data_IF_333572109359
#
_entry.id   IF_333572109359
#
_cell.length_a   1.000
_cell.length_b   1.000
_cell.length_c   1.000
_cell.angle_alpha   90.00
_cell.angle_beta   90.00
_cell.angle_gamma   90.00
#
_symmetry.space_group_name_H-M   'P 1'
#
loop_
_entity.id
_entity.type
_entity.pdbx_description
1 polymer ?
#
# COMPACT_ATOMS: atom_id res chain seq x y z
N UNK A 1 1.87 9.66 -19.48
CA UNK A 1 2.34 11.19 -19.51
C UNK A 1 1.38 12.38 -19.52
N UNK A 2 0.67 12.62 -19.15
CA UNK A 2 -1.10 13.36 -18.63
C UNK A 2 -1.48 13.52 -17.54
N UNK A 3 -0.41 13.97 -16.96
CA UNK A 3 -0.96 14.51 -15.74
C UNK A 3 -0.54 15.70 -14.97
N UNK A 4 0.46 16.70 -15.93
CA UNK A 4 0.36 18.06 -15.24
C UNK A 4 -0.35 18.81 -15.89
N UNK A 5 -0.94 19.29 -15.85
CA UNK A 5 -1.78 20.93 -15.80
C UNK A 5 -2.44 21.39 -17.13
N UNK A 6 -3.23 20.51 -17.47
CA UNK A 6 -4.52 20.48 -18.53
C UNK A 6 -5.44 19.10 -18.93
N UNK A 7 -4.00 17.71 -18.22
CA UNK A 7 -5.03 16.89 -19.08
C UNK A 7 -5.77 16.03 -17.92
N UNK A 8 -5.96 16.53 -16.63
CA UNK A 8 -6.81 15.78 -15.62
C UNK A 8 -8.35 15.91 -16.22
N UNK A 9 -8.95 17.05 -16.80
CA UNK A 9 -10.10 17.47 -17.15
C UNK A 9 -10.25 16.65 -18.42
N UNK A 10 -9.41 16.00 -19.36
CA UNK A 10 -9.34 15.33 -20.24
C UNK A 10 -9.59 13.68 -19.94
N UNK A 11 -8.49 13.52 -19.22
CA UNK A 11 -8.69 12.54 -18.61
C UNK A 11 -9.87 11.79 -18.04
N UNK A 12 -10.34 12.92 -17.20
CA UNK A 12 -11.69 12.64 -16.44
C UNK A 12 -12.99 12.71 -17.35
N UNK A 13 -12.81 13.29 -18.93
CA UNK A 13 -13.97 12.90 -19.65
C UNK A 13 -13.42 11.28 -20.71
N UNK A 14 -12.80 11.17 -20.69
CA UNK A 14 -11.65 10.06 -21.52
C UNK A 14 -12.50 8.37 -20.78
N UNK A 15 -12.09 8.85 -19.20
CA UNK A 15 -12.58 7.95 -18.37
C UNK A 15 -14.09 8.17 -17.97
N UNK A 16 -14.96 8.59 -18.43
CA UNK A 16 -16.14 8.88 -18.75
C UNK A 16 -16.94 8.40 -19.37
N UNK A 17 -16.65 8.68 -20.53
CA UNK A 17 -16.84 7.74 -21.78
C UNK A 17 -16.42 6.73 -22.11
N UNK A 18 -15.41 5.94 -21.46
CA UNK A 18 -15.19 4.61 -21.71
C UNK A 18 -16.17 3.64 -20.46
N UNK A 19 -16.46 4.69 -18.74
CA UNK A 19 -17.64 3.87 -18.48
C UNK A 19 -19.44 3.94 -18.90
N UNK A 20 -19.39 4.91 -19.86
CA UNK A 20 -20.66 5.63 -20.28
C UNK A 20 -21.27 5.54 -22.04
N UNK A 21 -20.01 5.49 -22.65
CA UNK A 21 -20.57 5.69 -24.11
C UNK A 21 -20.66 3.96 -24.43
N UNK A 22 -21.20 3.75 -25.31
CA UNK A 22 -21.77 2.37 -26.10
C UNK A 22 -21.48 2.56 -27.47
N UNK A 23 -20.05 2.19 -27.65
CA UNK A 23 -19.81 2.37 -29.04
C UNK A 23 -20.59 1.23 -29.43
N UNK A 24 -20.65 1.66 -31.40
CA UNK A 24 -21.43 0.39 -32.24
C UNK A 24 -20.29 -1.02 -31.93
N UNK A 25 -18.92 -0.97 -32.00
CA UNK A 25 -18.19 -2.14 -31.56
C UNK A 25 -17.89 -2.61 -30.81
N UNK A 26 -18.23 -2.09 -29.42
CA UNK A 26 -18.41 -2.57 -28.30
C UNK A 26 -19.73 -3.46 -28.18
N UNK A 27 -21.08 -2.84 -28.88
CA UNK A 27 -22.26 -3.33 -28.87
C UNK A 27 -22.15 -4.65 -30.18
N UNK A 28 -21.17 -4.53 -30.81
CA UNK A 28 -21.12 -5.83 -31.45
C UNK A 28 -20.48 -7.19 -30.87
N UNK A 29 -18.74 -6.57 -29.90
CA UNK A 29 -18.19 -7.57 -29.58
C UNK A 29 -19.21 -7.46 -27.84
N UNK A 30 -19.77 -7.22 -27.44
CA UNK A 30 -20.59 -7.08 -26.02
C UNK A 30 -19.72 -7.19 -25.12
N UNK A 31 -18.84 -6.42 -25.97
CA UNK A 31 -18.06 -5.62 -24.35
C UNK A 31 -19.07 -4.56 -23.18
N UNK A 32 -19.07 -4.72 -22.08
CA UNK A 32 -19.29 -3.43 -21.41
C UNK A 32 -18.62 -3.53 -20.34
N UNK A 33 -18.16 -2.22 -20.46
CA UNK A 33 -17.10 -1.44 -19.27
C UNK A 33 -17.77 -0.69 -18.65
N UNK A 34 -18.74 -0.62 -17.97
CA UNK A 34 -19.96 0.31 -17.30
C UNK A 34 -19.71 -0.08 -15.78
N UNK A 35 -19.08 -1.40 -15.35
CA UNK A 35 -18.62 -1.42 -13.97
C UNK A 35 -17.58 -2.10 -14.11
N UNK A 36 -16.29 -1.58 -15.25
CA UNK A 36 -15.21 -2.10 -14.62
C UNK A 36 -14.43 -0.82 -13.58
N UNK A 37 -14.25 -1.53 -12.97
CA UNK A 37 -13.61 -0.92 -11.25
C UNK A 37 -12.44 -0.76 -11.48
N UNK A 38 -11.31 -0.95 -12.05
CA UNK A 38 -10.24 -0.24 -12.82
C UNK A 38 -10.02 1.20 -12.71
N UNK A 39 -11.16 1.24 -14.06
CA UNK A 39 -11.42 2.06 -14.96
C UNK A 39 -12.64 3.49 -13.67
N UNK A 40 -13.13 2.56 -13.05
CA UNK A 40 -13.25 3.46 -11.40
C UNK A 40 -12.69 3.85 -10.82
N UNK A 41 -11.85 3.11 -10.49
CA UNK A 41 -10.57 3.53 -9.31
C UNK A 41 -9.80 4.66 -9.99
N UNK A 42 -9.25 4.59 -11.45
CA UNK A 42 -8.75 5.80 -12.10
C UNK A 42 -9.70 6.98 -12.57
N UNK A 43 -11.12 7.13 -12.11
CA UNK A 43 -11.66 7.89 -12.52
C UNK A 43 -11.58 8.46 -11.16
N UNK A 44 -12.14 7.94 -9.93
CA UNK A 44 -11.95 8.60 -8.88
C UNK A 44 -10.20 8.99 -8.35
N UNK A 45 -9.24 8.47 -8.44
CA UNK A 45 -8.13 9.26 -8.63
C UNK A 45 -7.84 10.25 -9.25
N UNK A 46 -8.41 10.50 -10.23
CA UNK A 46 -7.76 11.66 -11.15
C UNK A 46 -8.83 12.70 -10.65
N UNK A 47 -10.23 12.59 -10.26
CA UNK A 47 -10.91 13.54 -9.64
C UNK A 47 -10.28 13.98 -8.44
N UNK A 48 -9.79 13.00 -7.42
CA UNK A 48 -9.41 13.51 -5.80
C UNK A 48 -7.69 14.22 -6.83
N UNK A 49 -7.31 13.69 -7.26
CA UNK A 49 -6.32 14.89 -7.95
C UNK A 49 -6.35 16.12 -8.49
N UNK A 50 -7.31 16.51 -9.14
CA UNK A 50 -8.17 17.60 -9.50
C UNK A 50 -8.66 18.61 -8.69
N UNK A 51 -9.40 17.83 -7.52
CA UNK A 51 -9.53 18.59 -6.21
C UNK A 51 -8.68 19.42 -5.67
N UNK A 52 -7.12 18.44 -5.42
CA UNK A 52 -6.37 19.12 -4.99
C UNK A 52 -5.44 20.30 -5.44
N UNK A 53 -5.82 20.53 -6.87
CA UNK A 53 -5.30 21.71 -7.65
C UNK A 53 -6.28 22.74 -7.44
N UNK A 54 -7.59 22.63 -6.71
CA UNK A 54 -8.44 23.65 -6.05
C UNK A 54 -7.55 24.30 -5.32
N UNK A 55 -6.89 25.63 -4.54
CA UNK A 55 -6.15 26.25 -3.91
C UNK A 55 -7.10 27.35 -3.25
N UNK A 56 -6.92 27.92 -1.87
CA UNK A 56 -7.78 28.74 -1.07
C UNK A 56 -8.88 28.64 -0.91
N UNK A 57 -9.78 29.66 -0.15
CA UNK A 57 -10.66 29.39 -0.01
C UNK A 57 -12.33 29.59 -0.55
N UNK A 58 -11.91 30.64 -1.46
CA UNK A 58 -12.34 31.12 -3.16
C UNK A 58 -13.47 29.38 -4.20
N UNK A 59 -12.30 28.68 -4.00
CA UNK A 59 -12.29 27.36 -4.60
C UNK A 59 -12.67 26.08 -3.61
N UNK A 60 -13.01 26.48 -3.05
CA UNK A 60 -13.23 25.62 -1.88
C UNK A 60 -14.87 24.80 -2.25
N UNK A 61 -15.69 25.74 -2.26
CA UNK A 61 -16.90 24.77 -3.41
C UNK A 61 -17.06 24.03 -4.71
N UNK A 62 -15.57 24.54 -5.03
CA UNK A 62 -15.28 23.80 -6.24
C UNK A 62 -14.29 22.44 -6.26
N UNK A 63 -13.85 22.36 -5.00
CA UNK A 63 -12.37 21.72 -4.40
C UNK A 63 -13.60 20.25 -4.16
N UNK A 64 -14.42 20.85 -3.07
CA UNK A 64 -15.23 19.68 -2.42
C UNK A 64 -16.85 18.93 -3.81
N UNK A 65 -16.66 20.04 -4.79
CA UNK A 65 -17.73 19.14 -5.51
C UNK A 65 -16.32 17.64 -6.37
N UNK A 66 -15.39 18.00 -6.31
CA UNK A 66 -14.55 16.94 -7.24
C UNK A 66 -14.52 15.76 -6.09
N UNK A 67 -14.56 16.55 -4.62
CA UNK A 67 -14.03 15.64 -3.83
C UNK A 67 -15.41 14.08 -3.86
N UNK A 68 -16.52 15.32 -3.49
CA UNK A 68 -18.14 14.31 -3.87
C UNK A 68 -18.08 13.29 -4.99
N UNK A 69 -17.61 13.80 -6.46
CA UNK A 69 -17.28 13.07 -7.58
C UNK A 69 -16.45 11.71 -7.54
N UNK A 70 -15.34 12.19 -6.34
CA UNK A 70 -14.53 11.16 -6.56
C UNK A 70 -14.84 9.65 -5.48
N UNK A 71 -15.57 10.22 -4.29
CA UNK A 71 -16.36 9.42 -3.94
C UNK A 71 -17.77 8.74 -4.01
N UNK A 72 -17.98 9.07 -5.08
CA UNK A 72 -18.99 8.00 -5.48
C UNK A 72 -18.38 7.32 -6.71
N UNK A 73 -16.80 7.57 -7.49
CA UNK A 73 -16.87 6.47 -8.38
C UNK A 73 -16.28 5.52 -7.34
N UNK A 74 -15.85 5.89 -6.31
CA UNK A 74 -14.78 4.95 -5.52
C UNK A 74 -16.30 4.13 -4.38
N UNK A 75 -17.27 4.49 -4.35
CA UNK A 75 -18.76 3.80 -3.82
C UNK A 75 -18.49 2.54 -4.99
N UNK A 76 -18.79 3.08 -5.76
CA UNK A 76 -19.30 2.33 -7.66
C UNK A 76 -18.30 1.00 -7.19
N UNK A 77 -17.25 1.17 -7.22
CA UNK A 77 -15.74 0.14 -7.23
C UNK A 77 -15.93 -0.45 -6.24
N UNK A 78 -16.45 -0.09 -4.72
CA UNK A 78 -17.09 -0.65 -3.61
C UNK A 78 -18.22 -2.04 -3.78
N UNK A 79 -19.44 -1.26 -4.79
CA UNK A 79 -20.05 -2.17 -4.91
C UNK A 79 -19.83 -3.18 -5.89
N UNK A 80 -18.71 -3.34 -6.70
CA UNK A 80 -18.54 -4.39 -7.72
C UNK A 80 -17.25 -5.25 -6.63
N UNK A 81 -16.33 -4.44 -6.01
CA UNK A 81 -15.26 -5.14 -5.33
C UNK A 81 -14.74 -4.42 -3.77
N UNK A 82 -15.68 -5.08 -2.70
CA UNK A 82 -15.92 -4.90 -1.43
C UNK A 82 -15.13 -4.59 -0.51
N UNK A 83 -14.01 -5.38 -0.99
CA UNK A 83 -12.35 -5.41 -0.83
C UNK A 83 -11.38 -4.60 -1.06
N UNK A 84 -11.82 -3.74 -2.21
CA UNK A 84 -10.67 -3.41 -2.59
C UNK A 84 -10.05 -1.66 -2.36
N UNK A 85 -8.69 -2.16 -2.07
CA UNK A 85 -7.74 -1.52 -0.94
C UNK A 85 -7.71 -0.51 -1.74
N UNK A 86 -7.30 0.05 -2.95
CA UNK A 86 -7.56 1.43 -3.47
C UNK A 86 -8.62 2.47 -3.42
N UNK A 87 -9.83 1.90 -3.24
CA UNK A 87 -11.18 2.29 -3.02
C UNK A 87 -11.02 2.90 -1.19
N UNK A 88 -10.91 1.83 -0.43
CA UNK A 88 -10.66 2.23 0.86
C UNK A 88 -9.74 3.50 1.29
N UNK A 89 -8.39 3.18 0.63
CA UNK A 89 -7.67 3.95 0.87
C UNK A 89 -8.02 5.66 1.05
N UNK A 90 -8.29 5.41 -0.51
CA UNK A 90 -9.18 6.97 -1.23
C UNK A 90 -10.15 7.60 -0.72
N UNK A 91 -10.82 6.48 -0.26
CA UNK A 91 -11.90 7.03 0.62
C UNK A 91 -12.06 7.63 2.16
N UNK A 92 -10.70 7.01 2.55
CA UNK A 92 -10.19 7.56 3.86
C UNK A 92 -9.63 9.02 3.32
N UNK A 93 -8.77 9.38 2.71
CA UNK A 93 -8.26 10.37 2.51
C UNK A 93 -9.29 11.57 2.43
N UNK A 94 -9.94 11.24 1.36
CA UNK A 94 -11.22 11.97 0.91
C UNK A 94 -11.97 13.18 1.82
N UNK A 95 -12.84 11.71 3.11
CA UNK A 95 -13.76 11.97 4.08
C UNK A 95 -13.06 12.79 4.95
N UNK A 96 -11.60 12.38 5.40
CA UNK A 96 -10.87 13.02 6.16
C UNK A 96 -10.45 15.03 5.96
N UNK A 97 -10.62 15.17 4.20
CA UNK A 97 -10.92 16.03 3.83
C UNK A 97 -12.22 16.81 3.79
N UNK A 98 -12.76 16.67 3.86
CA UNK A 98 -14.45 16.76 3.66
C UNK A 98 -14.88 16.89 5.15
N UNK A 99 -13.98 16.47 5.86
CA UNK A 99 -14.16 16.35 7.50
C UNK A 99 -14.86 15.30 8.37
N UNK A 100 -15.25 14.44 7.72
CA UNK A 100 -15.94 13.23 7.93
C UNK A 100 -15.36 12.47 8.65
N UNK A 101 -14.45 12.66 9.97
CA UNK A 101 -13.71 11.65 10.58
C UNK A 101 -14.53 10.51 10.80
N UNK A 102 -15.54 10.30 11.03
CA UNK A 102 -16.10 8.92 11.23
C UNK A 102 -16.04 7.92 9.99
N UNK A 103 -16.35 8.17 9.21
CA UNK A 103 -15.96 7.40 7.81
C UNK A 103 -14.77 7.20 7.33
N UNK A 104 -13.59 8.44 7.76
CA UNK A 104 -12.24 8.58 7.20
C UNK A 104 -11.57 6.76 7.82
N UNK A 105 -12.40 7.11 9.24
CA UNK A 105 -11.22 6.13 10.32
C UNK A 105 -11.89 4.78 9.87
N UNK A 106 -13.55 4.39 9.33
CA UNK A 106 -14.14 3.43 9.21
C UNK A 106 -12.95 2.96 7.89
N UNK A 107 -12.88 3.95 6.77
CA UNK A 107 -12.79 3.15 5.20
C UNK A 107 -10.57 2.88 5.30
N UNK A 108 -10.24 3.43 6.98
CA UNK A 108 -8.93 3.70 7.08
C UNK A 108 -8.84 1.93 7.38
N UNK A 109 -9.45 1.24 8.44
CA UNK A 109 -9.69 0.30 9.13
C UNK A 109 -10.07 -0.49 8.09
N UNK A 110 -10.72 -0.56 7.15
CA UNK A 110 -11.29 -2.10 6.46
C UNK A 110 -10.12 -1.65 5.22
N UNK A 111 -9.04 -0.74 5.03
CA UNK A 111 -7.63 -0.94 3.85
C UNK A 111 -6.86 -1.86 4.84
N UNK A 112 -6.71 -1.68 6.36
CA UNK A 112 -5.95 -2.21 6.73
C UNK A 112 -6.38 -3.37 7.16
N UNK A 113 -7.25 -4.10 7.18
CA UNK A 113 -7.90 -5.35 7.09
C UNK A 113 -7.78 -5.94 5.94
N UNK A 114 -7.99 -5.16 5.22
CA UNK A 114 -7.86 -6.26 3.42
C UNK A 114 -6.20 -6.53 3.32
N UNK A 115 -5.49 -5.44 3.68
CA UNK A 115 -4.19 -5.68 3.28
C UNK A 115 -3.63 -6.53 3.04
N UNK A 116 -2.74 -7.56 2.10
CA UNK A 116 -2.43 -9.01 1.97
C UNK A 116 -1.07 -8.99 2.50
N UNK A 117 -1.00 -9.46 4.01
CA UNK A 117 -0.05 -10.04 4.47
C UNK A 117 1.22 -9.20 4.75
N UNK A 118 1.20 -8.16 5.56
CA UNK A 118 2.21 -7.42 6.28
C UNK A 118 2.16 -8.62 7.28
N UNK A 119 0.39 -8.33 7.90
CA UNK A 119 0.05 -9.16 9.34
C UNK A 119 0.03 -10.32 9.99
N UNK A 120 0.01 -11.13 8.39
CA UNK A 120 -0.24 -12.94 8.85
C UNK A 120 1.35 -13.36 9.09
N UNK A 121 2.45 -12.46 8.03
CA UNK A 121 3.46 -12.82 8.42
C UNK A 121 3.88 -12.63 9.53
N UNK A 122 3.68 -11.11 10.37
CA UNK A 122 4.56 -10.50 11.14
C UNK A 122 4.21 -11.38 12.44
N UNK A 123 2.49 -11.23 12.37
CA UNK A 123 2.02 -12.24 13.13
C UNK A 123 2.45 -13.66 13.74
N UNK A 124 2.44 -14.48 12.54
CA UNK A 124 3.47 -15.46 12.53
C UNK A 124 4.77 -15.82 13.25
N UNK A 125 5.49 -14.54 12.26
CA UNK A 125 6.77 -14.70 13.33
C UNK A 125 6.70 -14.19 14.57
N UNK A 126 5.94 -12.93 15.19
CA UNK A 126 5.87 -13.28 16.58
C UNK A 126 5.87 -13.86 17.57
N UNK A 127 4.07 -14.69 16.82
CA UNK A 127 4.13 -16.09 17.69
C UNK A 127 5.01 -17.05 17.44
N UNK A 128 5.93 -17.47 16.40
CA UNK A 128 6.89 -18.42 16.70
C UNK A 128 8.00 -17.90 17.46
N UNK A 129 8.38 -16.50 17.39
CA UNK A 129 9.35 -16.08 18.53
C UNK A 129 8.93 -16.11 20.12
N UNK A 130 7.46 -15.76 20.45
CA UNK A 130 7.54 -16.07 21.85
C UNK A 130 7.39 -17.78 22.15
N UNK A 131 7.47 -18.46 21.33
CA UNK A 131 7.14 -19.82 21.69
C UNK A 131 8.94 -20.45 21.64
N UNK A 132 9.67 -19.80 20.91
CA UNK A 132 11.39 -20.09 20.94
C UNK A 132 12.45 -19.32 21.53
N UNK A 133 12.87 -18.88 23.19
CA UNK A 133 13.75 -17.75 23.48
C UNK A 133 14.67 -18.64 22.87
N UNK A 134 15.32 -18.91 22.18
CA UNK A 134 16.51 -19.44 21.84
C UNK A 134 16.62 -18.71 19.94
N UNK A 135 15.46 -18.72 19.56
CA UNK A 135 15.41 -17.84 18.17
C UNK A 135 15.50 -16.32 18.33
N UNK A 136 15.05 -15.41 19.14
CA UNK A 136 15.02 -14.12 19.99
C UNK A 136 16.24 -13.72 20.45
N UNK A 137 17.01 -14.68 20.96
CA UNK A 137 18.46 -14.32 21.16
C UNK A 137 19.52 -14.34 19.77
N UNK A 138 19.02 -14.63 18.76
CA UNK A 138 19.66 -14.77 17.40
C UNK A 138 19.62 -13.30 16.86
N UNK A 139 18.58 -12.26 16.63
CA UNK A 139 18.12 -11.76 16.11
C UNK A 139 18.42 -9.88 16.76
N UNK A 140 19.17 -10.28 17.74
CA UNK A 140 19.95 -8.71 18.06
C UNK A 140 20.44 -7.87 17.05
N UNK A 141 20.58 -7.34 16.41
CA UNK A 141 21.05 -6.62 15.14
C UNK A 141 22.60 -5.27 15.73
N UNK A 142 23.50 -6.39 17.11
CA UNK A 142 24.54 -6.13 17.38
C UNK A 142 25.36 -7.62 18.47
N UNK A 143 25.88 -8.69 17.76
CA UNK A 143 26.04 -9.38 18.11
C UNK A 143 28.07 -8.89 18.27
N UNK A 144 28.20 -8.44 19.42
CA UNK A 144 29.93 -8.06 19.52
C UNK A 144 30.55 -9.67 19.94
N UNK A 145 30.84 -10.33 19.10
CA UNK A 145 31.50 -11.32 19.28
C UNK A 145 32.88 -11.45 19.96
N UNK A 146 33.25 -11.95 21.06
CA UNK A 146 34.88 -11.67 21.48
C UNK A 146 35.93 -12.83 20.82
N UNK A 147 36.55 -12.07 19.47
CA UNK A 147 37.00 -13.00 18.50
C UNK A 147 38.58 -13.76 19.28
N UNK A 148 38.05 -14.08 20.41
CA UNK A 148 39.47 -14.95 21.04
C UNK A 148 38.85 -15.86 22.10
N UNK A 149 38.51 -17.05 21.17
CA UNK A 149 38.71 -18.41 21.89
C UNK A 149 39.45 -19.18 21.10
N UNK A 150 40.33 -19.57 22.00
CA UNK A 150 41.34 -20.58 21.48
C UNK A 150 40.56 -21.95 21.24
N UNK A 151 40.47 -22.33 19.78
CA UNK A 151 40.22 -23.77 18.98
C UNK A 151 39.51 -23.06 17.59
N UNK A 152 39.15 -22.09 17.10
CA UNK A 152 38.78 -21.36 15.84
C UNK A 152 39.64 -21.87 14.71
N UNK A 153 38.78 -22.54 13.63
CA UNK A 153 39.55 -23.43 12.80
C UNK A 153 40.48 -22.25 11.47
N UNK A 154 41.37 -22.50 11.66
CA UNK A 154 42.97 -21.62 11.10
C UNK A 154 43.94 -20.96 11.50
N UNK A 155 43.93 -21.32 12.76
CA UNK A 155 44.68 -21.18 13.95
C UNK A 155 45.76 -21.84 13.75
N UNK A 156 47.14 -22.28 13.29
CA UNK A 156 48.13 -23.11 13.64
C UNK A 156 47.91 -23.32 14.95
N UNK A 157 48.38 -23.96 16.04
CA UNK A 157 48.29 -24.06 17.32
C UNK A 157 50.13 -24.17 17.11
N UNK A 158 50.53 -23.35 17.26
CA UNK A 158 52.47 -23.32 17.56
C UNK A 158 52.00 -23.99 18.96
N UNK A 159 52.26 -24.72 19.59
CA UNK A 159 53.01 -24.68 20.87
C UNK A 159 54.15 -25.33 21.39
N UNK A 160 54.98 -24.22 21.97
CA UNK A 160 56.51 -24.60 22.30
C UNK A 160 56.87 -26.21 22.29
N UNK A 161 57.47 -26.70 22.67
CA UNK A 161 57.94 -28.08 23.12
C UNK A 161 59.15 -28.25 24.31
N UNK A 162 59.05 -28.28 25.38
CA UNK A 162 59.96 -28.31 26.61
C UNK A 162 59.49 -29.94 26.86
N UNK A 163 60.44 -30.66 26.93
CA UNK A 163 61.56 -30.76 27.75
C UNK A 163 62.07 -31.98 27.60
N UNK A 164 63.17 -32.43 28.45
CA UNK A 164 63.78 -33.31 28.52
C UNK A 164 64.38 -34.72 27.64
N UNK A 165 65.94 -35.01 27.62
CA UNK A 165 67.10 -35.83 28.14
C UNK A 165 66.01 -37.52 28.74
N UNK A 166 67.10 -38.49 28.75
CA UNK A 166 67.53 -39.35 29.16
C UNK A 166 67.32 -41.10 28.37
N UNK A 167 67.84 -41.86 27.99
CA UNK A 167 69.50 -42.16 29.40
C UNK A 167 70.80 -41.70 29.00
#
# INVERSE_FOLDING_TARGET
>A
MNKQNGYLDKAIAEFRSILEDRYPELEQRKFDFSRDYEVLNELGQTLFERAKMERGDARSAQRDSFLKQAVEQFNKTLAIDTENLAAHYNLALIHAQLGDSNKADQHRKLHEKYRPDDNARDRAVTIARRNNPAADHAAQATVIYPLQRNGAFGLTSQTPARQASAP
#
